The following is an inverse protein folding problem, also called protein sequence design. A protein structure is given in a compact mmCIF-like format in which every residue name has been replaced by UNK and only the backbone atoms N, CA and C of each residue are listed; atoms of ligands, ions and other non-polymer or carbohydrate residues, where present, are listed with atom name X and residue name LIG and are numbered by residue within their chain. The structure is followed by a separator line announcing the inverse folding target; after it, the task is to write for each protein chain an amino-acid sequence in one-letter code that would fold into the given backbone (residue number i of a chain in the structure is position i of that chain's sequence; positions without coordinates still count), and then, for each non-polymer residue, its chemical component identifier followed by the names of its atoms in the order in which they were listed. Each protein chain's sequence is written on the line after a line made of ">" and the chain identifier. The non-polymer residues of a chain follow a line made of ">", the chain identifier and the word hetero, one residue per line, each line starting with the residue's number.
data_IF_989136457946
#
_entry.id   IF_989136457946
#
_cell.length_a   1.000
_cell.length_b   1.000
_cell.length_c   1.000
_cell.angle_alpha   90.00
_cell.angle_beta   90.00
_cell.angle_gamma   90.00
#
_symmetry.space_group_name_H-M   'P 1'
#
loop_
_entity.id
_entity.type
_entity.pdbx_description
1 polymer ?
#
# COMPACT_ATOMS: atom_id res chain seq x y z
N UNK A 1 -21.94 28.85 4.85
CA UNK A 1 -21.30 28.54 3.74
C UNK A 1 -20.41 29.38 3.68
N UNK A 2 -20.52 30.72 3.49
CA UNK A 2 -19.22 31.83 3.34
C UNK A 2 -17.89 31.73 4.56
N UNK A 3 -18.51 31.43 5.23
CA UNK A 3 -17.62 31.30 6.98
C UNK A 3 -16.57 30.18 6.76
N UNK A 4 -17.29 29.18 6.09
CA UNK A 4 -16.23 27.91 6.48
C UNK A 4 -15.19 27.91 5.00
N UNK A 5 -15.77 28.89 4.21
CA UNK A 5 -14.93 28.99 2.59
C UNK A 5 -13.73 30.02 3.32
N UNK A 6 -13.75 31.29 4.03
CA UNK A 6 -13.19 31.88 4.66
C UNK A 6 -12.09 31.35 5.41
N UNK A 7 -12.52 30.35 6.53
CA UNK A 7 -11.68 29.63 6.83
C UNK A 7 -10.74 28.86 6.25
N UNK A 8 -10.92 28.15 5.23
CA UNK A 8 -10.30 27.53 4.24
C UNK A 8 -9.52 28.41 3.65
N UNK A 9 -9.53 29.43 2.90
CA UNK A 9 -8.63 30.21 2.31
C UNK A 9 -8.25 30.97 3.25
N UNK A 10 -8.22 31.16 4.38
CA UNK A 10 -6.99 31.50 5.85
C UNK A 10 -5.68 30.26 5.94
N UNK A 11 -6.74 29.19 6.27
CA UNK A 11 -5.54 28.18 6.12
C UNK A 11 -4.59 27.71 4.80
N UNK A 12 -5.37 27.97 3.47
CA UNK A 12 -4.45 27.95 2.44
C UNK A 12 -3.55 29.17 1.95
N UNK A 13 -3.62 30.47 2.68
CA UNK A 13 -2.83 31.39 2.74
C UNK A 13 -1.66 30.99 3.47
N UNK A 14 -1.93 30.29 5.29
CA UNK A 14 -0.92 30.24 5.96
C UNK A 14 -0.30 29.30 5.59
N UNK A 15 -0.58 28.29 4.68
CA UNK A 15 0.00 27.21 4.52
C UNK A 15 1.43 27.86 3.14
N UNK A 16 0.82 28.93 2.62
CA UNK A 16 1.32 29.69 1.87
C UNK A 16 2.42 30.15 1.99
N UNK A 17 2.01 31.09 3.16
CA UNK A 17 3.21 31.64 3.76
C UNK A 17 4.20 30.73 4.82
N UNK A 18 3.86 29.84 5.00
CA UNK A 18 4.91 29.12 5.97
C UNK A 18 6.14 28.22 5.02
N UNK A 19 5.54 28.71 3.10
CA UNK A 19 6.50 27.60 2.40
C UNK A 19 6.33 26.10 2.13
N UNK A 20 5.66 25.41 2.28
CA UNK A 20 4.95 24.38 2.45
C UNK A 20 3.76 24.18 1.45
N UNK A 21 3.16 24.60 0.52
CA UNK A 21 2.55 24.65 -0.49
C UNK A 21 3.26 24.04 -1.32
N UNK A 22 2.64 23.16 -1.97
CA UNK A 22 3.20 22.12 -2.83
C UNK A 22 2.55 22.45 -4.29
N UNK A 23 3.01 23.29 -5.25
CA UNK A 23 2.96 23.32 -6.74
C UNK A 23 3.44 21.89 -7.27
N UNK A 24 2.09 21.22 -7.96
CA UNK A 24 2.19 20.27 -9.11
C UNK A 24 3.49 20.29 -10.39
N UNK A 25 4.22 19.28 -10.35
CA UNK A 25 5.11 19.51 -11.40
C UNK A 25 4.51 18.58 -12.79
N UNK A 26 4.21 19.19 -13.39
CA UNK A 26 3.61 18.86 -15.22
C UNK A 26 4.24 18.19 -15.66
N UNK A 27 4.53 16.99 -15.95
CA UNK A 27 4.87 16.24 -16.83
C UNK A 27 4.08 16.07 -18.04
N UNK A 28 4.83 16.26 -19.12
CA UNK A 28 4.63 16.23 -20.51
C UNK A 28 5.11 14.95 -21.65
N UNK A 29 5.52 14.19 -21.12
CA UNK A 29 5.79 13.35 -21.48
C UNK A 29 5.06 11.42 -20.72
N UNK A 30 5.33 10.10 -21.59
CA UNK A 30 5.11 8.86 -20.88
C UNK A 30 6.35 8.95 -19.50
N UNK A 31 5.98 8.27 -18.41
CA UNK A 31 6.82 8.55 -17.36
C UNK A 31 7.76 7.04 -17.83
N UNK A 32 9.23 7.77 -17.87
CA UNK A 32 10.39 6.91 -17.90
C UNK A 32 11.72 7.48 -16.92
N UNK A 33 12.99 6.74 -17.30
CA UNK A 33 14.15 7.35 -16.18
C UNK A 33 14.18 8.70 -17.06
N UNK A 34 14.34 9.35 -18.13
CA UNK A 34 14.03 11.01 -18.64
C UNK A 34 12.56 11.22 -18.65
N UNK A 35 12.09 12.64 -18.54
CA UNK A 35 11.07 13.05 -18.61
C UNK A 35 11.03 14.67 -19.10
N UNK A 36 10.11 14.97 -20.05
CA UNK A 36 9.58 16.00 -19.85
C UNK A 36 8.69 16.94 -19.14
N UNK A 37 9.15 18.53 -18.74
CA UNK A 37 8.11 18.68 -17.89
C UNK A 37 7.80 20.21 -18.49
N UNK A 38 7.04 21.05 -17.94
CA UNK A 38 6.50 22.28 -18.77
C UNK A 38 7.42 23.21 -18.58
N UNK A 39 8.27 23.16 -17.72
CA UNK A 39 9.50 23.88 -17.16
C UNK A 39 11.00 23.57 -17.76
N UNK A 40 11.30 22.54 -17.87
CA UNK A 40 12.24 21.65 -18.25
C UNK A 40 12.52 20.58 -19.14
N UNK A 41 13.35 20.44 -20.08
CA UNK A 41 13.24 18.89 -20.60
C UNK A 41 14.41 18.25 -20.46
N UNK A 42 14.12 16.71 -20.79
CA UNK A 42 15.56 15.82 -20.18
C UNK A 42 15.67 15.29 -18.66
N UNK A 43 14.43 16.02 -17.93
CA UNK A 43 14.87 15.99 -16.60
C UNK A 43 15.29 14.24 -16.06
N UNK A 44 15.80 14.13 -15.04
CA UNK A 44 15.97 12.75 -14.32
C UNK A 44 15.19 12.76 -13.88
N UNK A 45 13.81 11.44 -13.69
CA UNK A 45 12.64 11.41 -13.05
C UNK A 45 13.74 10.45 -11.78
N UNK A 46 13.72 11.02 -10.62
CA UNK A 46 14.40 9.89 -9.60
C UNK A 46 13.06 9.56 -8.76
N UNK A 47 11.83 9.90 -8.72
CA UNK A 47 10.48 9.98 -7.70
C UNK A 47 9.27 8.75 -8.05
N UNK A 48 9.77 8.18 -9.27
CA UNK A 48 8.79 7.62 -9.93
C UNK A 48 8.71 6.32 -9.32
N UNK A 49 7.68 6.14 -9.01
CA UNK A 49 7.09 4.38 -8.36
C UNK A 49 7.25 3.23 -9.43
N UNK A 50 8.28 3.71 -10.37
CA UNK A 50 8.78 2.97 -11.79
C UNK A 50 9.85 2.07 -11.59
N UNK A 51 9.82 1.04 -10.55
CA UNK A 51 10.62 0.45 -10.34
C UNK A 51 11.59 -0.37 -11.07
N UNK A 52 10.63 -1.54 -12.16
CA UNK A 52 10.71 -1.95 -12.93
C UNK A 52 10.67 -1.44 -14.74
N UNK A 53 10.90 -0.21 -14.60
CA UNK A 53 10.24 0.63 -16.41
C UNK A 53 9.24 0.23 -17.12
N UNK A 54 8.03 -0.64 -16.30
CA UNK A 54 7.30 -0.77 -17.28
C UNK A 54 6.08 -0.18 -17.82
N UNK A 55 6.13 1.45 -16.71
CA UNK A 55 4.98 2.43 -17.16
C UNK A 55 5.01 2.78 -18.73
N UNK A 56 6.07 2.70 -19.50
CA UNK A 56 5.68 2.82 -20.72
C UNK A 56 6.16 1.53 -21.22
N UNK A 57 6.51 0.24 -21.03
CA UNK A 57 6.92 -0.58 -21.98
C UNK A 57 5.80 -1.15 -22.94
N UNK A 58 6.07 -0.97 -24.47
CA UNK A 58 5.54 -1.18 -25.80
C UNK A 58 4.44 -2.59 -25.56
N UNK A 59 5.01 -3.57 -24.66
CA UNK A 59 4.48 -4.93 -24.70
C UNK A 59 3.21 -5.09 -23.81
N UNK A 60 2.92 -4.37 -22.65
CA UNK A 60 2.29 -4.24 -21.42
C UNK A 60 1.50 -3.09 -22.47
N UNK A 61 1.63 -2.19 -23.14
CA UNK A 61 0.80 -1.11 -23.56
C UNK A 61 -0.28 -2.20 -24.68
N UNK A 62 0.50 -2.78 -25.63
CA UNK A 62 0.26 -3.66 -26.87
C UNK A 62 -1.17 -4.78 -26.01
N UNK A 63 -0.37 -5.20 -24.64
CA UNK A 63 -1.61 -6.18 -23.95
C UNK A 63 -2.69 -5.49 -23.73
N UNK A 64 -2.49 -4.44 -23.14
CA UNK A 64 -3.68 -3.18 -22.62
C UNK A 64 -4.56 -3.16 -23.69
N UNK A 65 -4.28 -2.86 -24.50
CA UNK A 65 -5.01 -2.28 -25.96
C UNK A 65 -6.03 -3.24 -26.55
N UNK A 66 -5.50 -4.67 -26.61
CA UNK A 66 -5.77 -6.02 -27.03
C UNK A 66 -6.82 -6.35 -26.08
N UNK A 67 -6.95 -5.98 -24.57
CA UNK A 67 -7.97 -6.58 -23.97
C UNK A 67 -8.90 -5.30 -24.01
N UNK A 68 -9.09 -4.66 -24.53
CA UNK A 68 -9.90 -3.74 -24.94
C UNK A 68 -11.40 -4.62 -26.09
N UNK A 69 -10.45 -5.05 -26.72
CA UNK A 69 -11.53 -5.55 -27.54
C UNK A 69 -12.10 -7.15 -27.35
N UNK A 70 -11.45 -7.82 -26.42
CA UNK A 70 -12.28 -9.03 -25.69
C UNK A 70 -12.99 -8.99 -24.25
N UNK A 71 -12.14 -7.93 -23.47
CA UNK A 71 -13.09 -7.85 -22.51
C UNK A 71 -13.62 -6.12 -21.95
N UNK A 72 -14.18 -5.72 -23.33
CA UNK A 72 -14.73 -3.88 -23.26
C UNK A 72 -13.86 -2.97 -22.46
N UNK A 73 -14.11 -1.88 -22.14
CA UNK A 73 -13.70 -0.76 -21.37
C UNK A 73 -13.72 -0.96 -19.89
N UNK A 74 -15.47 -1.12 -19.55
CA UNK A 74 -15.51 -0.68 -18.29
C UNK A 74 -16.06 -2.13 -17.48
N UNK A 75 -15.71 -2.57 -16.46
CA UNK A 75 -16.38 -3.70 -15.94
C UNK A 75 -17.84 -3.67 -15.31
N UNK A 76 -18.26 -2.45 -14.75
CA UNK A 76 -19.92 -1.85 -14.86
C UNK A 76 -20.45 -2.79 -13.37
N UNK A 77 -19.68 -3.62 -13.00
CA UNK A 77 -20.29 -3.96 -11.77
C UNK A 77 -19.67 -4.21 -10.55
N UNK A 78 -19.74 -4.16 -9.17
CA UNK A 78 -19.32 -4.93 -7.73
C UNK A 78 -19.18 -6.20 -8.25
N UNK A 79 -17.78 -6.73 -7.70
CA UNK A 79 -17.68 -8.33 -8.24
C UNK A 79 -18.59 -9.20 -7.50
N UNK A 80 -19.47 -9.07 -6.67
CA UNK A 80 -20.14 -10.22 -5.73
C UNK A 80 -21.48 -10.05 -6.36
N UNK A 81 -21.76 -8.98 -6.64
CA UNK A 81 -22.80 -9.29 -7.48
C UNK A 81 -23.12 -9.15 -9.16
N UNK A 82 -22.85 -9.13 -9.80
CA UNK A 82 -22.29 -9.31 -11.59
C UNK A 82 -20.80 -8.99 -12.45
N UNK A 83 -20.07 -8.30 -11.54
CA UNK A 83 -18.66 -7.68 -11.78
C UNK A 83 -18.04 -8.64 -11.64
N UNK A 84 -17.67 -9.63 -11.31
CA UNK A 84 -16.70 -10.60 -11.67
C UNK A 84 -16.42 -11.33 -13.20
N UNK A 85 -15.34 -10.97 -13.75
CA UNK A 85 -15.14 -12.15 -14.64
C UNK A 85 -13.87 -12.62 -15.03
N UNK A 86 -14.09 -13.40 -15.52
CA UNK A 86 -12.35 -14.69 -15.94
C UNK A 86 -11.08 -14.04 -15.79
N UNK A 87 -11.06 -12.72 -16.59
CA UNK A 87 -9.86 -11.96 -16.11
C UNK A 87 -9.47 -11.85 -14.93
N UNK A 88 -10.27 -11.36 -13.91
CA UNK A 88 -10.06 -11.10 -12.35
C UNK A 88 -9.17 -12.35 -11.59
N UNK A 89 -10.14 -13.51 -12.48
CA UNK A 89 -9.69 -14.92 -11.77
C UNK A 89 -8.73 -15.19 -12.59
N UNK A 90 -8.06 -15.32 -13.43
CA UNK A 90 -6.80 -15.39 -14.30
C UNK A 90 -5.65 -14.83 -13.41
N UNK A 91 -5.79 -13.30 -12.92
CA UNK A 91 -5.25 -12.45 -12.53
C UNK A 91 -4.55 -13.09 -11.02
N UNK A 92 -5.49 -13.23 -10.24
CA UNK A 92 -5.93 -13.82 -8.89
C UNK A 92 -4.65 -15.08 -8.65
N UNK A 93 -5.24 -15.83 -9.79
CA UNK A 93 -4.61 -17.17 -9.48
C UNK A 93 -3.02 -17.10 -10.19
N UNK A 94 -2.62 -15.77 -11.13
CA UNK A 94 -1.28 -15.13 -11.40
C UNK A 94 -0.53 -14.92 -10.47
N UNK A 95 -0.91 -13.82 -9.58
CA UNK A 95 -0.16 -13.37 -8.84
C UNK A 95 -0.28 -14.51 -7.66
N UNK A 96 -1.24 -15.14 -7.40
CA UNK A 96 -0.83 -16.30 -5.77
C UNK A 96 0.37 -17.19 -6.45
N UNK A 97 0.17 -18.24 -7.42
CA UNK A 97 1.12 -18.89 -8.25
C UNK A 97 2.73 -17.46 -8.05
N UNK A 98 2.17 -16.47 -8.25
CA UNK A 98 3.72 -15.80 -8.48
C UNK A 98 4.69 -15.24 -7.21
N UNK A 99 3.83 -15.72 -6.28
CA UNK A 99 3.73 -15.27 -4.71
C UNK A 99 4.32 -16.34 -3.85
N UNK A 100 3.73 -17.83 -4.37
CA UNK A 100 3.94 -18.90 -3.37
C UNK A 100 2.27 -18.67 -2.49
N UNK A 101 1.53 -17.84 -3.03
CA UNK A 101 0.20 -18.04 -1.77
C UNK A 101 -0.89 -18.70 -2.51
N UNK A 102 -1.51 -19.42 -1.59
CA UNK A 102 -2.63 -20.44 -1.77
C UNK A 102 -3.82 -19.90 -2.55
N UNK A 103 -4.01 -18.29 -2.33
CA UNK A 103 -5.05 -17.22 -2.99
C UNK A 103 -4.59 -15.95 -2.87
N UNK A 104 -5.64 -15.23 -3.73
CA UNK A 104 -5.29 -13.44 -4.11
C UNK A 104 -6.33 -13.02 -4.16
N UNK A 105 -6.49 -12.21 -3.86
CA UNK A 105 -8.07 -11.04 -4.11
C UNK A 105 -7.58 -9.69 -4.54
N UNK A 106 -8.43 -9.44 -5.24
CA UNK A 106 -7.72 -7.68 -6.03
C UNK A 106 -8.78 -6.30 -5.49
N UNK A 107 -7.99 -5.49 -5.17
CA UNK A 107 -8.35 -4.46 -4.55
C UNK A 107 -8.08 -3.13 -5.56
N UNK A 108 -8.58 -2.28 -6.12
CA UNK A 108 -8.59 -0.89 -6.69
C UNK A 108 -7.31 -0.27 -6.42
N UNK A 109 -6.74 -0.89 -5.29
CA UNK A 109 -5.10 0.20 -4.85
C UNK A 109 -4.74 -0.40 -3.38
N UNK A 110 -3.78 -0.57 -3.10
CA UNK A 110 -3.12 -1.17 -2.05
C UNK A 110 -3.62 -0.16 -0.72
N UNK A 111 -4.11 1.28 -0.88
CA UNK A 111 -4.32 1.95 0.12
C UNK A 111 -6.12 1.41 0.44
N UNK A 112 -6.95 1.09 -0.21
CA UNK A 112 -7.65 -0.08 -0.35
C UNK A 112 -7.74 -1.50 0.51
N UNK A 113 -6.64 -2.08 -0.31
CA UNK A 113 -6.39 -3.01 0.26
C UNK A 113 -6.12 -2.95 2.29
N UNK A 114 -5.30 -2.31 2.49
CA UNK A 114 -4.76 -1.80 3.96
C UNK A 114 -6.16 -1.49 4.67
N UNK A 115 -6.71 -0.50 4.26
CA UNK A 115 -8.12 -0.11 4.82
C UNK A 115 -8.91 -1.49 5.01
N UNK A 116 -9.08 -2.43 4.10
CA UNK A 116 -10.52 -3.43 4.28
C UNK A 116 -9.99 -4.72 4.67
N UNK A 117 -8.17 -4.73 4.83
CA UNK A 117 -7.74 -6.18 6.01
C UNK A 117 -8.30 -6.20 7.35
N UNK A 118 -8.10 -5.25 7.92
CA UNK A 118 -7.88 -5.15 9.43
C UNK A 118 -9.68 -5.08 10.06
N UNK A 119 -10.36 -4.11 9.78
CA UNK A 119 -11.98 -4.80 10.06
C UNK A 119 -12.45 -5.87 9.86
N UNK A 120 -11.92 -6.42 8.53
CA UNK A 120 -12.73 -7.74 8.11
C UNK A 120 -12.60 -8.49 8.37
N UNK A 121 -11.01 -8.99 8.90
CA UNK A 121 -10.70 -10.08 9.39
C UNK A 121 -10.65 -10.06 11.05
N UNK A 122 -10.49 -8.59 11.68
CA UNK A 122 -9.85 -8.89 13.41
C UNK A 122 -10.88 -7.49 14.22
N UNK A 123 -11.37 -8.41 15.23
CA UNK A 123 -12.47 -7.68 16.08
C UNK A 123 -11.59 -6.61 17.82
N UNK A 124 -13.01 -6.82 18.51
CA UNK A 124 -11.99 -6.31 19.60
C UNK A 124 -11.13 -7.52 20.53
N UNK A 125 -11.17 -8.48 20.77
CA UNK A 125 -10.55 -9.56 20.81
C UNK A 125 -9.14 -9.53 20.63
N UNK A 126 -8.84 -8.97 19.07
CA UNK A 126 -7.66 -9.58 18.69
C UNK A 126 -6.68 -8.26 18.93
N UNK A 127 -5.57 -8.18 18.63
CA UNK A 127 -4.51 -7.48 17.95
C UNK A 127 -4.00 -7.33 16.84
N UNK A 128 -3.57 -5.95 16.93
CA UNK A 128 -2.62 -5.80 15.75
C UNK A 128 -1.51 -4.56 16.22
N UNK A 129 -0.01 -4.99 15.88
CA UNK A 129 1.23 -4.99 16.05
C UNK A 129 1.86 -4.38 15.15
N UNK A 130 1.81 -2.80 14.84
CA UNK A 130 2.50 -2.33 13.37
C UNK A 130 3.55 -1.26 14.04
N UNK A 131 4.36 -1.79 12.73
CA UNK A 131 5.78 -0.59 12.78
C UNK A 131 5.07 0.70 12.84
N UNK A 132 5.90 1.55 13.40
CA UNK A 132 6.07 2.93 13.56
C UNK A 132 5.85 3.85 11.92
N UNK A 133 6.83 3.18 11.20
CA UNK A 133 7.13 3.75 10.01
C UNK A 133 5.87 3.18 8.89
N UNK A 134 5.11 2.35 9.45
CA UNK A 134 4.28 2.08 8.47
C UNK A 134 3.59 3.39 7.73
N UNK A 135 3.09 2.36 6.16
CA UNK A 135 2.49 3.64 5.27
C UNK A 135 1.04 4.32 5.94
N UNK A 136 0.65 5.72 5.77
CA UNK A 136 -0.47 5.94 6.03
C UNK A 136 -1.63 5.30 5.89
N UNK A 137 -1.87 4.18 5.49
CA UNK A 137 -3.16 3.07 4.60
C UNK A 137 -3.20 2.39 5.75
N UNK A 138 -1.85 1.76 6.39
CA UNK A 138 -2.26 0.89 7.40
C UNK A 138 -2.67 1.20 8.90
N UNK A 139 -2.07 2.80 9.03
CA UNK A 139 -2.29 3.21 10.03
C UNK A 139 -3.75 3.70 10.14
N UNK A 140 -4.31 4.27 8.73
CA UNK A 140 -5.94 4.10 8.64
C UNK A 140 -6.38 3.36 8.87
N UNK A 141 -6.43 1.98 8.29
CA UNK A 141 -6.66 0.65 8.60
C UNK A 141 -7.02 -0.11 9.94
N UNK A 142 -5.55 0.49 10.69
CA UNK A 142 -5.71 -0.16 11.85
C UNK A 142 -6.66 1.11 12.65
N UNK A 143 -6.82 1.98 12.59
CA UNK A 143 -7.88 3.28 12.86
C UNK A 143 -9.08 2.49 12.88
N UNK A 144 -9.58 2.00 11.85
CA UNK A 144 -10.75 1.90 11.53
C UNK A 144 -10.69 0.25 12.00
N UNK A 145 -10.29 -0.33 12.12
CA UNK A 145 -10.54 -1.68 13.44
C UNK A 145 -10.74 -1.45 14.70
N UNK A 146 -11.31 -2.02 15.20
CA UNK A 146 -11.88 -2.22 16.64
C UNK A 146 -10.88 -3.51 17.83
N UNK A 147 -9.69 -3.79 16.70
CA UNK A 147 -8.66 -4.64 17.17
C UNK A 147 -8.09 -3.32 18.63
N UNK A 148 -7.56 -4.12 19.10
CA UNK A 148 -6.49 -3.64 20.65
C UNK A 148 -4.67 -3.43 19.31
N UNK A 149 -4.52 -1.80 19.67
CA UNK A 149 -3.39 -1.55 18.56
C UNK A 149 -2.31 -1.17 19.59
N UNK A 150 -1.23 -1.89 19.20
CA UNK A 150 0.12 -1.74 19.57
C UNK A 150 1.18 -1.51 18.22
N UNK A 151 2.08 -0.43 18.76
CA UNK A 151 3.00 -0.45 18.15
C UNK A 151 4.58 -0.79 18.57
N UNK A 152 5.49 -1.32 17.96
CA UNK A 152 6.68 -1.03 18.18
C UNK A 152 7.96 -0.12 17.32
N UNK A 153 8.67 0.01 17.31
CA UNK A 153 9.94 0.97 16.53
C UNK A 153 10.23 0.42 15.58
N UNK A 154 10.35 0.98 14.33
CA UNK A 154 11.15 0.86 12.76
C UNK A 154 11.73 -0.45 13.53
N UNK A 155 11.63 -1.77 13.40
CA UNK A 155 12.84 -2.20 12.70
C UNK A 155 13.34 -3.24 14.24
N UNK A 156 12.97 -2.70 15.16
CA UNK A 156 13.21 -2.77 16.50
C UNK A 156 12.62 -4.30 17.43
N UNK A 157 13.23 -5.44 17.25
CA UNK A 157 12.86 -6.68 17.36
C UNK A 157 12.70 -6.91 19.03
N UNK A 158 13.58 -6.21 19.98
CA UNK A 158 12.88 -6.35 21.49
C UNK A 158 11.73 -5.42 21.34
N UNK A 159 11.72 -4.61 20.98
CA UNK A 159 10.05 -3.81 21.24
C UNK A 159 8.81 -4.66 20.52
N UNK A 160 8.93 -5.44 19.40
CA UNK A 160 8.16 -6.22 18.31
C UNK A 160 7.89 -7.01 19.82
N UNK A 161 8.49 -7.49 20.75
CA UNK A 161 8.49 -8.71 21.29
C UNK A 161 7.82 -8.59 22.52
N UNK A 162 8.51 -6.98 23.14
CA UNK A 162 7.55 -6.83 23.88
C UNK A 162 6.27 -6.46 23.54
N UNK A 163 5.81 -5.55 23.17
CA UNK A 163 4.46 -5.11 22.54
C UNK A 163 3.70 -6.76 21.95
N UNK A 164 3.93 -8.35 21.33
CA UNK A 164 3.79 -9.04 21.07
C UNK A 164 3.62 -10.15 22.90
N UNK A 165 4.13 -10.16 23.86
CA UNK A 165 3.77 -10.49 25.21
C UNK A 165 2.91 -9.58 25.78
N UNK A 166 2.45 -8.19 25.70
CA UNK A 166 1.63 -7.30 26.00
C UNK A 166 0.57 -7.90 25.23
N UNK A 167 0.37 -8.43 24.16
CA UNK A 167 -0.76 -8.62 23.59
C UNK A 167 -0.92 -10.38 23.63
N UNK A 168 -0.40 -10.76 24.25
CA UNK A 168 -0.61 -12.27 23.98
C UNK A 168 -1.98 -13.28 24.68
N UNK A 169 -2.85 -12.99 25.33
CA UNK A 169 -4.32 -13.12 25.97
C UNK A 169 -5.28 -12.67 24.91
N UNK A 170 -4.43 -12.21 23.32
CA UNK A 170 -5.58 -11.36 22.98
C UNK A 170 -6.09 -12.95 21.66
N UNK A 171 -7.14 -12.84 21.21
CA UNK A 171 -7.36 -14.19 20.38
C UNK A 171 -6.65 -14.53 19.55
N UNK A 172 -6.24 -13.37 18.25
CA UNK A 172 -5.67 -13.15 16.75
C UNK A 172 -4.86 -12.24 17.31
N UNK A 173 -3.25 -12.20 16.52
CA UNK A 173 -2.36 -10.89 16.68
C UNK A 173 -2.27 -11.06 15.29
N UNK A 174 -2.19 -9.82 14.99
CA UNK A 174 -1.33 -9.87 13.80
C UNK A 174 0.34 -8.65 13.84
N UNK A 175 0.86 -9.35 13.42
CA UNK A 175 2.16 -8.38 13.00
C UNK A 175 2.03 -7.41 11.62
N UNK A 176 1.95 -6.45 11.73
CA UNK A 176 1.75 -5.19 9.97
C UNK A 176 3.31 -4.50 10.03
N UNK A 177 3.51 -4.69 8.89
CA UNK A 177 4.95 -4.27 8.38
C UNK A 177 4.82 -3.88 6.94
N UNK A 178 5.79 -2.68 6.81
CA UNK A 178 6.22 -2.47 5.33
C UNK A 178 7.13 -3.53 4.70
N UNK A 179 7.47 -3.93 3.81
CA UNK A 179 8.52 -4.41 3.27
C UNK A 179 9.90 -4.09 2.67
N UNK A 180 9.14 -2.97 2.40
CA UNK A 180 10.34 -1.92 1.98
C UNK A 180 9.70 -0.28 2.73
N UNK A 181 10.17 0.26 3.60
CA UNK A 181 9.47 1.88 4.05
C UNK A 181 10.06 2.65 2.80
N UNK A 182 9.02 3.18 2.14
CA UNK A 182 9.29 3.81 0.77
C UNK A 182 9.99 5.60 1.40
N UNK A 183 9.21 6.03 2.25
CA UNK A 183 10.17 7.11 3.05
C UNK A 183 11.61 7.23 3.49
N UNK A 184 11.90 6.01 4.30
CA UNK A 184 13.20 6.31 4.26
C UNK A 184 14.37 5.21 4.08
N UNK A 185 13.88 3.94 3.05
CA UNK A 185 14.41 2.97 2.33
C UNK A 185 14.80 1.95 3.36
N UNK A 186 14.22 1.83 4.52
CA UNK A 186 14.80 0.66 5.32
C UNK A 186 14.12 -1.06 4.44
N UNK A 187 14.66 -1.67 4.80
CA UNK A 187 14.09 -3.10 5.02
C UNK A 187 13.69 -3.42 5.89
N UNK A 188 12.69 -4.21 6.32
CA UNK A 188 12.08 -4.89 7.60
C UNK A 188 12.86 -6.04 7.37
N UNK A 189 12.73 -6.75 8.78
CA UNK A 189 13.89 -7.73 8.84
C UNK A 189 13.18 -8.96 9.21
N UNK A 190 12.59 -9.12 8.20
CA UNK A 190 11.15 -10.24 8.03
C UNK A 190 11.58 -11.44 8.74
N UNK A 191 12.82 -11.85 8.23
CA UNK A 191 13.31 -13.62 9.19
C UNK A 191 12.85 -13.12 10.78
N UNK A 192 13.46 -12.27 11.31
CA UNK A 192 12.98 -12.26 12.80
C UNK A 192 12.00 -11.57 13.19
N UNK A 193 11.42 -10.84 11.97
CA UNK A 193 9.43 -10.92 12.38
C UNK A 193 8.67 -11.97 12.48
N UNK A 194 9.49 -13.12 11.45
CA UNK A 194 8.57 -14.30 11.52
C UNK A 194 8.77 -15.61 12.36
N UNK A 195 10.50 -14.92 12.80
CA UNK A 195 10.69 -16.16 14.35
C UNK A 195 9.81 -15.36 15.00
N UNK A 196 9.49 -14.47 15.82
CA UNK A 196 8.62 -13.95 16.64
C UNK A 196 7.36 -14.01 16.66
N UNK A 197 6.60 -14.13 15.39
CA UNK A 197 5.29 -14.32 15.09
C UNK A 197 5.02 -15.70 15.19
N UNK A 198 5.93 -16.74 15.06
CA UNK A 198 6.28 -17.98 15.22
C UNK A 198 5.99 -18.32 16.53
N UNK A 199 6.41 -17.95 17.59
CA UNK A 199 6.90 -17.55 18.73
C UNK A 199 5.64 -17.27 19.49
N UNK A 200 4.88 -16.25 18.97
CA UNK A 200 3.72 -15.93 19.66
C UNK A 200 2.58 -16.30 19.03
N UNK A 201 2.44 -17.11 18.32
CA UNK A 201 1.23 -17.34 17.23
C UNK A 201 0.62 -16.54 16.53
N UNK A 202 1.73 -15.80 15.76
CA UNK A 202 0.87 -14.32 15.42
C UNK A 202 0.92 -14.21 13.62
N UNK A 203 -0.16 -13.48 13.17
CA UNK A 203 0.17 -13.67 11.86
C UNK A 203 0.78 -12.40 11.12
N UNK A 204 1.96 -12.33 9.84
CA UNK A 204 2.34 -11.30 9.47
C UNK A 204 2.02 -10.67 8.65
N UNK A 205 1.48 -9.48 8.66
CA UNK A 205 0.53 -9.02 7.15
C UNK A 205 2.33 -8.08 6.59
N UNK A 206 2.57 -8.06 5.04
CA UNK A 206 3.20 -7.53 4.62
C UNK A 206 2.60 -6.50 3.85
N UNK A 207 3.16 -5.10 3.71
CA UNK A 207 2.85 -4.52 2.75
C UNK A 207 4.46 -4.28 1.47
N UNK A 208 4.18 -4.79 0.49
CA UNK A 208 5.36 -5.20 -0.65
C UNK A 208 4.96 -4.00 -1.93
N UNK A 209 4.53 -2.85 -1.44
CA UNK A 209 4.11 -1.82 -2.68
C UNK A 209 5.46 -1.44 -3.40
N UNK A 210 6.40 -1.54 -2.40
CA UNK A 210 7.74 -0.53 -2.85
C UNK A 210 9.14 -2.05 -2.93
N UNK A 211 8.63 -3.50 -2.69
CA UNK A 211 9.26 -4.34 -2.90
C UNK A 211 9.33 -5.44 -3.58
N UNK A 212 7.73 -6.25 -3.85
CA UNK A 212 8.28 -6.77 -4.75
C UNK A 212 8.62 -6.81 -6.09
N UNK A 213 9.27 -7.89 -6.91
CA UNK A 213 9.38 -7.83 -8.38
C UNK A 213 10.91 -7.39 -8.64
N UNK A 214 11.54 -6.48 -7.02
CA UNK A 214 12.93 -5.94 -7.17
C UNK A 214 13.74 -6.26 -6.38
N UNK A 215 13.02 -6.13 -4.95
CA UNK A 215 14.30 -6.79 -3.96
C UNK A 215 13.32 -8.20 -3.54
N UNK A 216 12.13 -8.58 -3.64
CA UNK A 216 11.56 -9.83 -3.33
C UNK A 216 11.03 -10.87 -4.76
#
# INVERSE_FOLDING_TARGET
>A
MKKAYEIFRSELDSIKEAGTYKDERIITTPQKARIDTTVAKGVLNMCANNYLGLSNNPEVIAAAKASYDEWGFGLSSVRFICGTQQIHKQLERKIADFLGMDDCILYTSCFDANGGLFETLLGAEDAIISDELNHASIIDGVRLCKAKRFRYKNNNMEDLKAQLEAAKDCRIKVIATDGVFSMDGFIANLPAICDLADEYGALVMVDDSHAVGFIF
#
